data_IF_131015373906
#
_entry.id   IF_131015373906
#
_cell.length_a   1.000
_cell.length_b   1.000
_cell.length_c   1.000
_cell.angle_alpha   90.00
_cell.angle_beta   90.00
_cell.angle_gamma   90.00
#
_symmetry.space_group_name_H-M   'P 1'
#
loop_
_entity.id
_entity.type
_entity.pdbx_description
1 polymer ?
#
# COMPACT_ATOMS: atom_id res chain seq x y z
N UNK A 1 13.76 3.83 -22.62
CA UNK A 1 13.94 2.63 -22.02
C UNK A 1 13.41 2.23 -20.89
N UNK A 2 12.36 1.42 -20.76
CA UNK A 2 11.70 1.17 -19.33
C UNK A 2 12.38 1.11 -18.20
N UNK A 3 12.18 1.86 -17.26
CA UNK A 3 13.06 1.91 -15.62
C UNK A 3 12.80 0.22 -15.17
N UNK A 4 12.21 -0.42 -15.40
CA UNK A 4 11.90 -1.97 -14.64
C UNK A 4 12.45 -2.72 -15.83
N UNK A 5 13.82 -2.33 -17.02
CA UNK A 5 14.47 -3.05 -17.64
C UNK A 5 15.15 -4.22 -16.72
N UNK A 6 15.66 -3.75 -15.38
CA UNK A 6 16.70 -4.71 -14.36
C UNK A 6 15.92 -6.19 -14.35
N UNK A 7 14.37 -6.11 -14.74
CA UNK A 7 13.70 -7.11 -14.53
C UNK A 7 13.68 -8.53 -15.59
N UNK A 8 14.34 -8.05 -16.30
CA UNK A 8 13.75 -8.56 -18.02
C UNK A 8 14.74 -9.77 -17.97
N UNK A 9 15.98 -10.32 -17.72
CA UNK A 9 17.11 -11.18 -17.16
C UNK A 9 15.70 -12.17 -16.91
N UNK A 10 15.23 -12.42 -15.94
CA UNK A 10 15.01 -13.45 -14.69
C UNK A 10 13.69 -13.14 -14.86
N UNK A 11 12.66 -12.18 -14.73
CA UNK A 11 11.15 -11.92 -14.65
C UNK A 11 10.26 -11.33 -16.02
N UNK A 12 10.68 -12.26 -17.08
CA UNK A 12 9.83 -11.47 -18.18
C UNK A 12 8.69 -10.85 -18.16
N UNK A 13 7.69 -11.68 -17.70
CA UNK A 13 6.05 -11.61 -17.79
C UNK A 13 6.12 -10.38 -16.42
N UNK A 14 6.70 -9.95 -15.27
CA UNK A 14 7.09 -9.32 -14.25
C UNK A 14 7.23 -7.75 -15.13
N UNK A 15 8.39 -8.01 -16.02
CA UNK A 15 8.78 -6.69 -16.71
C UNK A 15 7.70 -6.37 -17.48
N UNK A 16 7.17 -7.59 -18.40
CA UNK A 16 5.76 -7.09 -19.36
C UNK A 16 5.01 -6.14 -18.55
N UNK A 17 4.32 -6.29 -17.49
CA UNK A 17 3.16 -6.09 -16.85
C UNK A 17 3.72 -4.57 -16.10
N UNK A 18 5.36 -4.67 -15.63
CA UNK A 18 5.56 -3.26 -15.02
C UNK A 18 6.10 -1.79 -16.42
N UNK A 19 6.45 -2.69 -17.14
CA UNK A 19 6.48 -1.58 -18.15
C UNK A 19 5.59 -1.09 -18.77
N UNK A 20 4.32 -2.03 -18.84
CA UNK A 20 2.53 -1.43 -19.29
C UNK A 20 2.24 -0.68 -18.08
N UNK A 21 2.33 -1.12 -16.87
CA UNK A 21 1.74 0.17 -15.79
C UNK A 21 2.66 1.37 -16.00
N UNK A 22 4.28 1.39 -16.09
CA UNK A 22 4.86 2.58 -16.38
C UNK A 22 4.05 3.60 -17.76
N UNK A 23 4.25 2.85 -18.22
CA UNK A 23 3.63 3.50 -20.14
C UNK A 23 2.07 3.90 -20.12
N UNK A 24 1.78 3.33 -19.11
CA UNK A 24 -0.19 3.75 -18.68
C UNK A 24 -0.05 4.77 -17.70
N UNK A 25 1.30 5.02 -17.16
CA UNK A 25 1.00 5.72 -15.98
C UNK A 25 0.44 7.21 -16.10
N UNK A 26 0.68 7.96 -17.06
CA UNK A 26 0.22 9.18 -17.46
C UNK A 26 -1.17 9.11 -18.20
N UNK A 27 -1.11 8.37 -19.00
CA UNK A 27 -2.10 8.25 -19.91
C UNK A 27 -3.41 7.72 -19.80
N UNK A 28 -3.32 6.45 -18.95
CA UNK A 28 -4.36 5.59 -18.55
C UNK A 28 -3.85 5.34 -17.40
N UNK A 29 -4.54 6.51 -16.05
CA UNK A 29 -3.74 6.26 -14.77
C UNK A 29 -4.72 4.68 -14.24
N UNK A 30 -6.14 4.02 -14.81
CA UNK A 30 -6.48 3.59 -14.10
C UNK A 30 -6.44 2.46 -14.63
N UNK A 31 -5.88 1.49 -15.75
CA UNK A 31 -4.95 0.65 -16.48
C UNK A 31 -3.91 0.67 -15.60
N UNK A 32 -2.97 1.91 -15.46
CA UNK A 32 -1.71 1.54 -14.69
C UNK A 32 -1.33 0.99 -13.31
N UNK A 33 -2.74 1.50 -12.65
CA UNK A 33 -2.73 1.37 -10.99
C UNK A 33 -3.22 -0.52 -11.35
N UNK A 34 -4.31 -1.12 -12.48
CA UNK A 34 -4.61 -2.32 -12.86
C UNK A 34 -3.32 -3.21 -13.28
N UNK A 35 -2.13 -2.69 -14.13
CA UNK A 35 -1.33 -3.41 -14.50
C UNK A 35 -0.13 -3.70 -13.12
N UNK A 36 -0.12 -2.72 -12.34
CA UNK A 36 0.95 -2.35 -11.19
C UNK A 36 0.64 -3.57 -10.17
N UNK A 37 -0.87 -3.75 -9.67
CA UNK A 37 -1.22 -4.67 -9.01
C UNK A 37 -1.13 -6.05 -9.72
N UNK A 38 -1.26 -6.23 -10.97
CA UNK A 38 -0.42 -7.23 -11.54
C UNK A 38 0.86 -7.56 -11.43
N UNK A 39 1.95 -6.83 -11.50
CA UNK A 39 3.00 -6.77 -11.78
C UNK A 39 3.81 -7.92 -10.68
N UNK A 40 3.05 -6.94 -9.39
CA UNK A 40 2.56 -7.41 -8.22
C UNK A 40 2.55 -8.85 -7.67
N UNK A 41 1.22 -9.31 -8.17
CA UNK A 41 0.94 -10.64 -7.71
C UNK A 41 1.82 -11.45 -8.42
N UNK A 42 2.18 -10.92 -10.26
CA UNK A 42 3.32 -12.04 -10.65
C UNK A 42 4.91 -12.44 -9.38
N UNK A 43 5.38 -11.17 -8.99
CA UNK A 43 6.42 -11.47 -7.96
C UNK A 43 5.88 -11.68 -7.37
N UNK A 44 4.98 -12.09 -6.30
CA UNK A 44 4.65 -12.71 -4.93
C UNK A 44 4.79 -13.94 -5.26
N UNK A 45 3.70 -14.52 -6.11
CA UNK A 45 3.15 -15.67 -6.50
C UNK A 45 4.59 -16.17 -6.93
N UNK A 46 5.29 -15.57 -7.87
CA UNK A 46 6.97 -16.46 -7.93
C UNK A 46 7.71 -16.46 -6.86
N UNK A 47 8.11 -15.69 -6.08
CA UNK A 47 8.12 -15.37 -4.80
C UNK A 47 7.93 -17.07 -3.51
N UNK A 48 6.47 -16.48 -3.36
CA UNK A 48 5.72 -18.25 -2.92
C UNK A 48 6.22 -19.68 -3.59
N UNK A 49 6.59 -19.73 -4.37
CA UNK A 49 6.89 -21.02 -5.24
C UNK A 49 8.12 -21.12 -5.44
N UNK A 50 9.25 -20.22 -5.05
CA UNK A 50 10.72 -20.40 -4.96
C UNK A 50 11.23 -19.89 -3.63
N UNK A 51 10.60 -19.31 -2.91
CA UNK A 51 11.46 -19.32 -1.94
C UNK A 51 10.74 -20.26 -0.74
N UNK A 52 11.42 -21.22 0.04
CA UNK A 52 10.87 -22.02 1.16
C UNK A 52 10.60 -21.59 2.00
N UNK A 53 11.28 -20.40 2.35
CA UNK A 53 11.10 -19.49 3.75
C UNK A 53 9.50 -18.84 4.13
N UNK A 54 8.79 -18.73 2.78
CA UNK A 54 7.54 -18.14 2.85
C UNK A 54 6.45 -19.24 2.73
N UNK A 55 5.58 -19.02 3.95
CA UNK A 55 4.39 -19.98 4.03
C UNK A 55 3.04 -19.57 3.31
N UNK A 56 2.37 -20.57 2.93
CA UNK A 56 1.07 -20.42 1.41
C UNK A 56 -0.01 -19.97 3.21
N UNK A 57 -0.46 -18.60 2.95
CA UNK A 57 -1.98 -18.86 3.76
C UNK A 57 -3.19 -19.34 3.28
N UNK A 58 -4.01 -19.71 3.99
CA UNK A 58 -5.17 -20.26 3.83
C UNK A 58 -6.20 -19.73 2.54
N UNK A 59 -5.90 -18.56 2.33
CA UNK A 59 -6.66 -17.60 1.02
C UNK A 59 -5.44 -17.51 0.09
N UNK A 60 -5.67 -17.33 -0.90
CA UNK A 60 -4.57 -17.57 -2.30
C UNK A 60 -4.78 -16.10 -3.13
N UNK A 61 -5.21 -15.28 -2.32
CA UNK A 61 -5.36 -13.52 -2.55
C UNK A 61 -4.15 -12.89 -2.63
N UNK A 62 -4.07 -11.85 -3.58
CA UNK A 62 -2.98 -10.91 -3.18
C UNK A 62 -2.98 -10.61 -1.54
N UNK A 63 -4.12 -10.01 -1.16
CA UNK A 63 -4.13 -9.42 0.12
C UNK A 63 -3.70 -10.20 1.20
N UNK A 64 -4.08 -11.68 1.08
CA UNK A 64 -3.77 -12.73 2.17
C UNK A 64 -2.08 -13.60 1.91
N UNK A 65 -1.33 -13.27 0.81
CA UNK A 65 -0.27 -13.42 0.66
C UNK A 65 0.88 -12.54 0.71
N UNK A 66 0.37 -10.69 0.97
CA UNK A 66 1.20 -10.05 1.63
C UNK A 66 1.07 -9.95 3.18
N UNK A 67 -0.38 -10.30 3.31
CA UNK A 67 -0.38 -10.06 5.27
C UNK A 67 -0.13 -11.40 5.92
N UNK A 68 0.63 -12.24 4.94
CA UNK A 68 1.31 -13.46 5.80
C UNK A 68 2.55 -13.30 6.46
N UNK A 69 2.48 -13.95 7.83
CA UNK A 69 3.88 -13.41 8.40
C UNK A 69 4.79 -13.49 7.91
N UNK A 70 5.44 -14.77 7.37
CA UNK A 70 6.70 -14.49 6.98
C UNK A 70 7.01 -14.20 5.65
N UNK A 71 6.19 -13.50 4.60
CA UNK A 71 6.25 -12.14 3.51
C UNK A 71 6.48 -11.24 4.27
N UNK A 72 5.85 -10.75 4.81
CA UNK A 72 6.17 -9.41 5.80
C UNK A 72 7.31 -9.46 6.61
N UNK A 73 7.83 -10.29 7.41
CA UNK A 73 9.36 -10.58 7.62
C UNK A 73 10.39 -10.77 6.64
N UNK A 74 10.03 -11.29 5.47
CA UNK A 74 11.07 -10.95 4.58
C UNK A 74 10.92 -9.76 3.66
N UNK A 75 10.14 -8.87 3.78
CA UNK A 75 9.92 -8.16 2.90
C UNK A 75 10.21 -6.91 3.78
N UNK A 76 10.07 -7.18 5.02
CA UNK A 76 10.66 -5.39 6.13
C UNK A 76 9.00 -4.36 6.05
N UNK A 77 9.08 -3.84 6.71
CA UNK A 77 8.21 -2.90 6.87
C UNK A 77 8.15 -1.65 5.45
N UNK A 78 8.94 -1.03 5.41
CA UNK A 78 8.84 -0.35 3.95
C UNK A 78 8.52 -0.74 2.73
N UNK A 79 8.57 -2.16 2.27
CA UNK A 79 8.09 -3.26 1.34
C UNK A 79 6.78 -3.47 1.03
N UNK A 80 6.94 -3.89 2.52
CA UNK A 80 5.25 -4.08 2.88
C UNK A 80 4.11 -2.83 2.50
N UNK A 81 4.38 -2.26 3.20
CA UNK A 81 3.84 -0.37 2.78
C UNK A 81 3.70 -0.55 1.33
N UNK A 82 4.24 -0.89 0.65
CA UNK A 82 4.67 0.24 -1.26
C UNK A 82 3.38 -1.33 -1.63
N UNK A 83 3.23 -2.54 -0.82
CA UNK A 83 2.69 -3.43 -1.82
C UNK A 83 1.29 -3.57 -1.16
N UNK A 84 0.56 -2.49 0.11
CA UNK A 84 -0.31 -2.64 0.52
C UNK A 84 -1.27 -1.47 -0.89
N UNK A 85 -0.40 -0.25 -0.81
CA UNK A 85 -0.43 0.83 -1.45
C UNK A 85 -1.23 0.55 -3.39
N UNK A 86 -0.34 -0.43 -3.45
CA UNK A 86 -0.39 -0.78 -4.88
C UNK A 86 -2.04 -2.18 -4.86
N UNK A 87 -1.94 -2.68 -3.66
CA UNK A 87 -2.84 -3.79 -3.89
C UNK A 87 -4.19 -2.94 -3.52
N UNK A 88 -4.40 -1.62 -2.53
CA UNK A 88 -5.23 -0.90 -3.00
C UNK A 88 -5.64 -0.04 -4.18
N UNK A 89 -5.30 0.52 -4.33
CA UNK A 89 -5.54 1.36 -5.89
C UNK A 89 -5.42 0.53 -6.90
N UNK A 90 -4.86 -0.70 -7.56
CA UNK A 90 -5.19 -1.87 -8.08
C UNK A 90 -6.44 -2.10 -7.82
N UNK A 91 -6.69 -2.53 -6.77
CA UNK A 91 -8.30 -2.87 -6.52
C UNK A 91 -9.56 -1.82 -7.13
N UNK A 92 -9.22 -0.63 -6.32
CA UNK A 92 -10.28 0.46 -6.78
C UNK A 92 -9.90 0.89 -8.45
N UNK A 93 -9.08 0.01 -9.11
CA UNK A 93 -8.73 0.48 -10.81
C UNK A 93 -9.80 -0.93 -11.57
N UNK A 94 -10.31 -1.63 -10.64
CA UNK A 94 -11.30 -2.78 -11.04
C UNK A 94 -12.90 -2.94 -10.65
N UNK A 95 -12.65 -2.69 -9.21
CA UNK A 95 -13.67 -2.56 -8.80
C UNK A 95 -14.87 -1.18 -8.43
N UNK A 96 -13.61 -0.06 -8.61
CA UNK A 96 -15.06 1.17 -8.01
C UNK A 96 -14.71 1.60 -9.44
N UNK A 97 -16.04 2.80 -9.42
CA UNK A 97 -16.18 3.41 -10.44
C UNK A 97 -15.78 4.75 -10.35
N UNK A 98 -15.05 5.30 -9.40
CA UNK A 98 -14.76 6.55 -8.82
C UNK A 98 -13.44 6.54 -9.99
N UNK A 99 -13.18 7.67 -10.63
CA UNK A 99 -12.12 7.94 -11.68
C UNK A 99 -10.61 7.78 -10.15
N UNK A 100 -9.33 7.46 -11.10
CA UNK A 100 -8.02 7.22 -10.55
C UNK A 100 -7.30 8.54 -10.86
N UNK A 101 -7.22 9.44 -10.07
CA UNK A 101 -6.03 10.57 -10.53
C UNK A 101 -4.98 9.84 -10.88
N UNK A 102 -4.36 11.12 -11.72
CA UNK A 102 -3.05 10.74 -12.37
C UNK A 102 -2.08 10.78 -11.87
N UNK A 103 -1.92 11.56 -10.72
CA UNK A 103 -1.06 11.41 -9.18
C UNK A 103 -1.08 10.28 -8.54
N UNK A 104 -2.17 9.70 -8.58
CA UNK A 104 -2.23 8.38 -7.91
C UNK A 104 -1.74 6.95 -8.38
N UNK A 105 -1.74 7.04 -9.62
CA UNK A 105 -1.29 6.50 -10.74
C UNK A 105 0.41 6.64 -10.68
N UNK A 106 0.77 7.48 -10.95
CA UNK A 106 2.11 7.98 -10.76
C UNK A 106 3.00 7.48 -9.33
N UNK A 107 2.06 7.62 -8.30
CA UNK A 107 2.65 7.44 -6.85
C UNK A 107 2.13 5.87 -6.98
N UNK A 108 1.57 4.65 -7.65
CA UNK A 108 1.46 3.39 -7.75
C UNK A 108 2.86 2.59 -8.72
N UNK A 109 3.09 3.00 -9.98
CA UNK A 109 4.12 2.90 -10.32
C UNK A 109 5.41 3.42 -9.38
N UNK A 110 5.33 4.25 -8.43
CA UNK A 110 6.77 4.86 -8.00
C UNK A 110 7.15 3.14 -6.62
N UNK A 111 5.57 3.30 -6.16
CA UNK A 111 5.75 2.04 -4.82
C UNK A 111 6.24 0.79 -5.80
N UNK A 112 5.70 0.36 -7.26
CA UNK A 112 5.84 -0.74 -7.82
C UNK A 112 7.42 -1.20 -8.21
N UNK A 113 8.18 0.08 -8.68
CA UNK A 113 9.05 0.29 -8.97
C UNK A 113 10.27 -0.16 -7.58
N UNK A 114 9.99 0.29 -6.30
CA UNK A 114 10.72 0.20 -4.95
C UNK A 114 10.52 -1.26 -4.69
N UNK A 115 9.30 -1.73 -5.09
CA UNK A 115 8.82 -3.34 -4.79
C UNK A 115 9.88 -3.94 -5.38
N UNK A 116 9.70 -3.93 -6.82
CA UNK A 116 10.37 -4.73 -8.13
C UNK A 116 11.76 -4.54 -7.57
N UNK A 117 12.53 -3.53 -7.56
CA UNK A 117 13.62 -3.55 -7.13
C UNK A 117 13.97 -3.84 -5.49
N UNK A 118 13.62 -3.88 -5.07
CA UNK A 118 13.47 -4.91 -2.95
C UNK A 118 13.59 -6.33 -3.94
N UNK A 119 12.72 -6.86 -4.04
CA UNK A 119 12.52 -7.97 -5.34
C UNK A 119 13.68 -8.27 -5.96
N UNK A 120 14.29 -7.68 -6.94
CA UNK A 120 15.25 -7.64 -7.75
C UNK A 120 16.43 -8.20 -6.89
N UNK A 121 16.75 -7.39 -5.58
CA UNK A 121 17.82 -7.19 -5.15
C UNK A 121 17.73 -8.26 -4.00
N UNK A 122 16.54 -9.01 -3.80
CA UNK A 122 16.78 -10.32 -2.74
C UNK A 122 16.73 -11.56 -3.22
N UNK A 123 16.10 -11.39 -4.92
CA UNK A 123 15.91 -13.11 -5.56
C UNK A 123 16.43 -13.27 -6.70
N UNK A 124 17.37 -12.16 -7.28
CA UNK A 124 17.94 -12.06 -8.60
C UNK A 124 19.22 -12.86 -8.57
N UNK A 125 19.38 -13.95 -9.24
CA UNK A 125 20.81 -15.00 -9.31
C UNK A 125 21.81 -14.81 -10.26
N UNK A 126 21.52 -13.51 -10.98
CA UNK A 126 22.37 -13.15 -11.80
C UNK A 126 22.78 -12.00 -11.72
N UNK A 127 21.62 -10.80 -11.82
CA UNK A 127 22.14 -9.22 -11.96
C UNK A 127 21.61 -8.90 -11.01
N UNK A 128 21.78 -8.12 -9.65
CA UNK A 128 21.10 -7.15 -8.68
C UNK A 128 21.51 -6.11 -9.49
N UNK A 129 19.66 -5.10 -9.10
CA UNK A 129 20.32 -3.48 -9.19
C UNK A 129 20.75 -2.54 -8.92
N UNK A 130 21.31 -1.67 -9.44
CA UNK A 130 22.54 -0.97 -8.99
C UNK A 130 21.94 -0.17 -7.42
N UNK A 131 22.84 -0.03 -6.47
CA UNK A 131 22.01 0.46 -5.66
C UNK A 131 21.60 1.93 -5.50
N UNK A 132 22.14 2.80 -6.70
CA UNK A 132 22.14 4.22 -6.60
C UNK A 132 20.77 4.01 -7.65
N UNK A 133 20.33 2.83 -8.07
CA UNK A 133 18.78 2.80 -9.03
C UNK A 133 17.89 3.72 -8.57
N UNK A 134 17.46 4.51 -9.13
CA UNK A 134 16.48 5.32 -8.47
C UNK A 134 14.68 5.56 -9.77
N UNK A 135 13.60 5.99 -9.10
CA UNK A 135 12.57 6.27 -9.81
C UNK A 135 12.40 8.01 -10.37
N UNK A 136 12.34 7.97 -11.71
CA UNK A 136 12.32 8.97 -12.32
C UNK A 136 10.78 9.12 -12.89
N UNK A 137 10.29 9.83 -11.90
CA UNK A 137 8.60 10.60 -12.51
C UNK A 137 8.62 11.23 -13.74
N UNK A 138 9.70 12.53 -14.19
CA UNK A 138 9.83 12.73 -15.53
C UNK A 138 10.03 12.39 -16.70
N UNK A 139 10.51 10.88 -16.78
CA UNK A 139 10.69 10.37 -17.82
C UNK A 139 9.12 9.39 -18.16
N UNK A 140 8.65 9.76 -17.49
CA UNK A 140 6.60 8.95 -17.93
C UNK A 140 6.20 9.42 -19.25
N UNK A 141 6.40 8.32 -20.10
CA UNK A 141 5.48 8.74 -21.31
C UNK A 141 3.88 9.71 -21.40
N UNK A 142 4.53 11.14 -21.67
CA UNK A 142 2.73 11.66 -21.96
C UNK A 142 2.85 11.77 -23.46
N UNK A 143 1.73 10.87 -23.51
CA UNK A 143 0.58 10.40 -24.61
C UNK A 143 -0.61 10.67 -24.68
N UNK A 144 -1.05 10.36 -26.04
CA UNK A 144 -2.88 9.89 -25.84
C UNK A 144 -3.01 8.71 -26.30
N UNK A 145 -3.20 7.72 -25.29
CA UNK A 145 -3.74 6.48 -25.96
C UNK A 145 -5.29 6.35 -25.05
N UNK A 146 -5.97 5.38 -26.05
CA UNK A 146 -7.43 4.77 -26.08
C UNK A 146 -7.39 4.49 -24.16
N UNK A 147 -8.01 4.85 -23.41
CA UNK A 147 -8.61 4.58 -22.00
C UNK A 147 -9.15 3.24 -22.51
N UNK A 148 -8.64 2.32 -21.55
CA UNK A 148 -9.45 0.99 -21.31
C UNK A 148 -10.79 1.56 -20.15
N UNK A 149 -11.97 0.41 -20.61
CA UNK A 149 -13.05 0.86 -19.68
C UNK A 149 -13.24 0.01 -18.67
N UNK A 150 -13.91 0.44 -17.54
CA UNK A 150 -14.04 -0.85 -16.55
C UNK A 150 -14.30 -2.16 -16.78
N UNK A 151 -15.27 -2.36 -17.91
CA UNK A 151 -15.19 -4.02 -18.20
C UNK A 151 -14.88 -4.53 -18.82
N UNK A 152 -13.98 -3.66 -19.68
CA UNK A 152 -12.48 -3.92 -20.35
C UNK A 152 -11.30 -4.53 -19.30
N UNK A 153 -11.46 -3.62 -18.31
CA UNK A 153 -10.46 -4.20 -17.55
C UNK A 153 -10.93 -5.89 -16.18
N UNK A 154 -12.13 -5.37 -16.20
CA UNK A 154 -12.61 -6.86 -15.25
C UNK A 154 -12.74 -8.16 -16.22
N UNK A 155 -12.60 -7.74 -17.36
CA UNK A 155 -12.85 -8.65 -18.28
C UNK A 155 -11.35 -9.52 -18.42
N UNK A 156 -10.54 -8.03 -18.75
CA UNK A 156 -9.11 -8.68 -18.67
C UNK A 156 -8.26 -9.87 -17.29
N UNK A 157 -8.93 -9.31 -16.41
CA UNK A 157 -8.80 -9.86 -14.94
C UNK A 157 -8.96 -11.51 -15.12
N UNK A 158 -10.19 -11.75 -15.54
CA UNK A 158 -10.64 -12.96 -15.62
C UNK A 158 -9.95 -13.68 -16.73
N UNK A 159 -9.72 -13.05 -17.86
CA UNK A 159 -8.58 -13.89 -18.78
C UNK A 159 -6.94 -13.87 -18.16
N UNK A 160 -6.81 -13.09 -17.15
CA UNK A 160 -5.12 -13.40 -17.10
C UNK A 160 -5.46 -14.58 -15.73
N UNK A 161 -6.25 -14.55 -14.94
CA UNK A 161 -7.14 -15.36 -13.61
C UNK A 161 -6.74 -17.15 -14.41
N UNK A 162 -7.67 -16.97 -15.39
CA UNK A 162 -7.99 -18.24 -16.46
C UNK A 162 -6.16 -18.85 -17.36
N UNK A 163 -5.77 -17.48 -17.41
CA UNK A 163 -4.14 -17.71 -18.29
C UNK A 163 -3.38 -18.50 -16.99
N UNK A 164 -3.24 -18.20 -15.45
CA UNK A 164 -2.56 -18.63 -14.35
C UNK A 164 -2.70 -20.09 -14.45
N UNK A 165 -4.27 -20.26 -13.91
CA UNK A 165 -4.77 -21.08 -13.74
C UNK A 165 -4.21 -22.43 -14.60
N UNK A 166 -5.04 -21.98 -16.04
CA UNK A 166 -4.70 -23.26 -17.10
C UNK A 166 -2.87 -23.44 -16.90
N UNK A 167 -1.62 -22.10 -16.86
CA UNK A 167 -0.61 -22.40 -16.59
C UNK A 167 -0.07 -23.42 -15.54
N UNK A 168 -0.88 -23.07 -14.30
CA UNK A 168 -0.54 -23.96 -13.42
C UNK A 168 -0.84 -25.70 -13.56
N UNK A 169 -2.16 -25.77 -13.61
CA UNK A 169 -2.25 -26.97 -14.00
C UNK A 169 -1.25 -27.98 -15.47
N UNK A 170 -0.96 -27.28 -16.28
CA UNK A 170 -0.04 -27.75 -17.01
C UNK A 170 1.24 -27.78 -16.71
N UNK A 171 2.11 -27.32 -15.66
CA UNK A 171 3.09 -26.97 -15.23
C UNK A 171 2.90 -28.45 -13.77
N UNK A 172 1.63 -28.67 -13.22
CA UNK A 172 1.37 -29.77 -12.28
C UNK A 172 1.55 -31.16 -12.75
N UNK A 173 1.01 -31.39 -14.06
CA UNK A 173 1.41 -32.76 -15.16
C UNK A 173 2.95 -33.33 -15.43
N UNK A 174 4.02 -32.62 -15.22
CA UNK A 174 5.42 -32.76 -15.76
C UNK A 174 6.07 -32.96 -14.43
N UNK A 175 6.51 -34.10 -14.21
CA UNK A 175 7.19 -34.83 -13.41
C UNK A 175 8.85 -33.99 -13.58
N UNK A 176 9.33 -33.65 -14.61
CA UNK A 176 10.65 -33.53 -14.60
C UNK A 176 10.47 -31.75 -14.21
N UNK A 177 9.63 -31.58 -13.80
CA UNK A 177 9.56 -29.72 -13.32
C UNK A 177 10.14 -29.79 -11.52
N UNK A 178 9.92 -30.89 -11.15
CA UNK A 178 9.58 -30.87 -9.49
C UNK A 178 11.36 -31.18 -9.38
N UNK A 179 12.19 -31.84 -10.16
CA UNK A 179 13.29 -31.77 -10.23
C UNK A 179 14.28 -30.23 -10.17
N UNK A 180 13.74 -29.53 -11.65
CA UNK A 180 14.03 -28.47 -11.68
C UNK A 180 13.58 -26.97 -10.58
N UNK A 181 12.01 -27.23 -10.44
CA UNK A 181 11.70 -26.50 -8.84
C UNK A 181 12.65 -26.32 -8.03
N UNK A 182 12.66 -27.73 -7.54
CA UNK A 182 13.90 -27.69 -6.30
C UNK A 182 15.77 -27.24 -6.74
N UNK A 183 15.91 -27.19 -7.79
CA UNK A 183 17.41 -27.11 -8.29
C UNK A 183 17.28 -25.20 -7.92
N UNK A 184 15.71 -24.49 -8.69
CA UNK A 184 15.23 -23.23 -8.57
C UNK A 184 15.72 -22.78 -7.12
N UNK A 185 15.11 -23.52 -6.34
CA UNK A 185 14.88 -23.47 -4.77
C UNK A 185 15.78 -23.31 -4.11
N UNK A 186 17.08 -23.89 -4.66
CA UNK A 186 18.68 -23.95 -3.83
C UNK A 186 19.35 -23.13 -4.39
N UNK A 187 19.42 -22.31 -5.72
CA UNK A 187 20.09 -20.87 -6.62
C UNK A 187 19.24 -19.75 -5.63
N UNK A 188 17.84 -20.28 -5.49
CA UNK A 188 17.33 -19.00 -4.72
C UNK A 188 17.54 -18.66 -3.28
N UNK A 189 17.83 -19.82 -2.89
CA UNK A 189 18.08 -19.99 -1.15
C UNK A 189 19.70 -19.05 -0.96
N UNK A 190 20.49 -19.95 -1.82
CA UNK A 190 21.63 -19.09 -1.69
C UNK A 190 21.51 -17.29 -2.27
N UNK A 191 21.17 -16.85 -3.51
CA UNK A 191 21.11 -15.80 -3.93
C UNK A 191 20.62 -14.72 -3.05
N UNK A 192 19.37 -15.37 -1.80
CA UNK A 192 19.04 -14.75 -1.05
C UNK A 192 20.12 -14.91 0.32
N UNK A 193 20.79 -15.67 0.73
CA UNK A 193 21.71 -15.31 1.49
C UNK A 193 22.79 -14.46 1.19
N UNK A 194 23.30 -14.81 0.00
CA UNK A 194 24.47 -13.54 -0.40
C UNK A 194 24.28 -12.16 -0.64
N UNK A 195 22.04 -12.18 -0.87
CA UNK A 195 21.79 -10.51 -0.53
C UNK A 195 22.08 -10.04 0.68
N UNK A 196 21.76 -10.84 1.74
CA UNK A 196 21.12 -10.89 3.10
C UNK A 196 22.83 -10.58 3.45
N UNK A 197 24.03 -10.45 3.25
CA UNK A 197 24.97 -10.23 3.70
C UNK A 197 25.35 -8.64 3.20
N UNK A 198 24.70 -8.17 2.41
CA UNK A 198 25.14 -6.84 2.12
C UNK A 198 24.15 -5.86 2.48
N UNK A 199 24.36 -4.98 3.01
CA UNK A 199 23.57 -3.88 3.49
C UNK A 199 22.44 -3.42 2.06
N UNK A 200 21.12 -3.21 2.75
CA UNK A 200 20.36 -2.11 1.74
C UNK A 200 20.19 -0.54 2.07
N UNK A 201 21.31 -0.50 0.85
CA UNK A 201 21.25 0.98 1.10
C UNK A 201 20.23 2.27 0.24
N UNK A 202 19.06 1.14 -0.45
CA UNK A 202 17.82 1.85 -1.05
C UNK A 202 17.15 2.82 -0.14
N UNK A 203 16.93 3.69 -0.68
CA UNK A 203 16.22 4.69 -0.11
C UNK A 203 14.51 4.45 -0.93
N UNK A 204 13.83 3.64 0.35
CA UNK A 204 12.74 3.38 -0.19
C UNK A 204 11.92 4.37 -0.21
N UNK A 205 11.94 5.71 0.24
CA UNK A 205 10.64 6.93 0.90
C UNK A 205 9.48 6.24 1.51
N UNK A 206 9.81 5.82 2.62
CA UNK A 206 8.85 5.30 3.45
C UNK A 206 7.95 6.28 4.14
N UNK A 207 8.63 7.58 4.32
CA UNK A 207 7.30 8.73 5.15
C UNK A 207 6.80 9.20 3.88
N UNK A 208 6.89 9.09 3.02
CA UNK A 208 6.18 9.55 1.17
C UNK A 208 4.88 8.17 1.39
N UNK A 209 5.46 7.09 1.24
CA UNK A 209 4.72 5.90 1.43
C UNK A 209 4.05 6.23 2.82
N UNK A 210 3.98 6.58 3.73
CA UNK A 210 3.23 6.23 4.97
C UNK A 210 2.47 7.52 4.78
N UNK A 211 2.34 8.76 4.47
CA UNK A 211 1.70 9.91 4.53
C UNK A 211 0.68 9.75 3.40
N UNK A 212 1.15 9.05 2.53
CA UNK A 212 0.39 9.28 1.02
C UNK A 212 -0.46 8.04 1.49
N UNK A 213 -0.37 7.08 2.07
CA UNK A 213 -1.12 6.05 2.52
C UNK A 213 -2.36 6.34 3.31
N UNK A 214 -2.07 6.92 4.89
CA UNK A 214 -2.88 7.48 5.22
C UNK A 214 -3.78 8.50 4.65
N UNK A 215 -3.38 9.64 3.52
CA UNK A 215 -4.31 10.24 2.70
C UNK A 215 -5.10 9.06 2.09
N UNK A 216 -4.52 8.33 1.64
CA UNK A 216 -5.98 6.95 0.84
C UNK A 216 -6.78 6.45 1.63
N UNK A 217 -6.36 6.20 2.44
CA UNK A 217 -7.02 5.68 3.75
C UNK A 217 -8.29 6.93 4.31
N UNK A 218 -8.13 7.55 4.13
CA UNK A 218 -9.00 8.74 4.89
C UNK A 218 -10.08 9.19 3.65
N UNK A 219 -9.58 9.42 2.47
CA UNK A 219 -10.51 9.76 1.72
C UNK A 219 -11.33 8.06 1.47
N UNK A 220 -10.82 7.06 1.24
CA UNK A 220 -11.88 5.97 1.40
C UNK A 220 -13.27 5.58 2.38
N UNK A 221 -12.63 6.46 3.98
CA UNK A 221 -13.13 7.18 4.70
C UNK A 221 -14.66 7.62 4.97
N UNK A 222 -14.18 8.46 3.60
CA UNK A 222 -15.22 9.74 3.45
C UNK A 222 -14.82 11.05 3.85
N UNK A 223 -13.40 11.56 3.79
CA UNK A 223 -12.83 12.24 4.54
C UNK A 223 -11.92 12.62 3.04
N UNK A 224 -12.78 13.82 2.49
CA UNK A 224 -11.96 14.40 1.04
C UNK A 224 -10.55 14.82 1.38
N UNK A 225 -10.42 15.42 2.14
CA UNK A 225 -8.58 16.52 2.39
C UNK A 225 -8.58 16.99 1.54
N UNK A 226 -9.64 18.12 0.69
CA UNK A 226 -9.64 19.31 -0.56
C UNK A 226 -9.34 20.52 0.32
N UNK A 227 -9.36 20.91 1.58
CA UNK A 227 -8.98 22.12 2.38
C UNK A 227 -7.93 22.33 2.87
N UNK A 228 -6.91 23.25 3.28
CA UNK A 228 -6.00 23.85 3.74
C UNK A 228 -5.44 23.21 5.11
N UNK A 229 -7.17 23.25 5.76
CA UNK A 229 -7.42 23.10 7.02
C UNK A 229 -7.28 21.33 7.43
N UNK A 230 -7.43 20.88 6.37
CA UNK A 230 -7.41 19.14 6.63
C UNK A 230 -5.81 18.73 7.44
N UNK A 231 -4.88 19.56 6.70
CA UNK A 231 -3.56 19.02 7.11
C UNK A 231 -2.80 20.03 7.56
N UNK A 232 -2.21 19.60 8.38
CA UNK A 232 -0.81 20.58 8.96
C UNK A 232 -1.44 21.44 9.77
N UNK A 233 -2.96 21.21 10.73
CA UNK A 233 -3.83 21.91 10.88
C UNK A 233 -3.19 22.84 12.20
N UNK A 234 -2.63 24.66 12.25
CA UNK A 234 -2.23 25.19 13.02
C UNK A 234 -3.17 25.36 14.42
N UNK A 235 -2.19 24.75 15.78
CA UNK A 235 -3.21 25.15 16.76
C UNK A 235 -2.20 26.03 17.69
N UNK A 236 -3.21 26.62 18.60
CA UNK A 236 -2.57 27.58 19.39
C UNK A 236 -2.65 27.68 21.09
N UNK A 237 -1.64 27.76 22.03
CA UNK A 237 -2.05 27.04 23.12
C UNK A 237 -1.09 25.68 23.62
N UNK A 238 0.15 25.43 22.60
CA UNK A 238 0.65 24.34 22.87
C UNK A 238 1.73 24.70 23.81
N UNK A 239 2.46 23.70 24.45
CA UNK A 239 3.58 23.89 25.79
C UNK A 239 5.12 23.92 24.97
N UNK A 240 5.01 24.51 23.70
CA UNK A 240 5.90 24.87 23.07
C UNK A 240 6.47 26.54 23.20
N UNK A 241 7.92 26.61 22.72
CA UNK A 241 8.10 28.08 23.20
C UNK A 241 7.63 29.02 22.45
N UNK A 242 7.26 28.77 21.42
CA UNK A 242 6.22 29.66 20.70
C UNK A 242 4.93 29.64 20.85
N UNK A 243 4.09 28.53 21.41
CA UNK A 243 3.08 28.56 22.04
C UNK A 243 2.48 28.03 20.83
N UNK A 244 2.63 27.57 19.82
CA UNK A 244 2.24 26.81 18.25
C UNK A 244 2.28 25.09 18.39
N UNK A 245 1.31 24.63 17.86
CA UNK A 245 1.73 23.46 17.15
C UNK A 245 1.04 23.01 16.18
N UNK A 246 0.77 21.81 15.42
CA UNK A 246 0.89 21.15 13.89
C UNK A 246 -0.47 20.28 14.12
N UNK A 247 -0.99 19.76 13.83
CA UNK A 247 -2.03 18.92 13.86
C UNK A 247 -1.97 17.96 12.50
N UNK A 248 -1.26 16.84 11.80
CA UNK A 248 -1.46 16.02 11.04
C UNK A 248 -2.69 16.31 9.83
N UNK A 249 -3.60 16.03 10.92
CA UNK A 249 -5.21 16.27 10.56
C UNK A 249 -6.01 16.12 11.23
N UNK A 250 -6.67 17.30 10.59
CA UNK A 250 -8.35 17.63 11.35
C UNK A 250 -9.64 16.93 10.63
N UNK A 251 -10.42 16.21 10.97
CA UNK A 251 -11.68 15.51 10.60
C UNK A 251 -12.98 16.44 10.93
N UNK A 252 -13.19 17.13 9.93
CA UNK A 252 -14.03 18.24 9.98
C UNK A 252 -15.36 18.05 10.18
N UNK A 253 -16.82 18.11 10.93
CA UNK A 253 -18.10 18.40 10.74
C UNK A 253 -18.23 18.70 9.49
N UNK A 254 -19.89 18.50 8.78
CA UNK A 254 -20.50 19.65 8.13
C UNK A 254 -20.66 20.73 8.61
N UNK A 255 -21.08 21.03 10.66
CA UNK A 255 -20.74 22.03 11.30
C UNK A 255 -19.62 22.72 10.97
N UNK A 256 -18.63 22.70 10.66
CA UNK A 256 -16.91 23.45 10.31
C UNK A 256 -16.34 23.03 12.07
N UNK A 257 -17.06 21.92 12.43
CA UNK A 257 -16.43 21.75 13.90
C UNK A 257 -15.52 20.73 13.94
N UNK A 258 -14.52 20.21 14.49
CA UNK A 258 -13.49 18.95 14.36
C UNK A 258 -14.46 18.13 15.38
N UNK A 259 -14.67 16.64 14.46
CA UNK A 259 -14.89 15.49 14.84
C UNK A 259 -13.78 14.87 15.52
N UNK A 260 -12.70 14.33 14.67
CA UNK A 260 -11.60 13.84 15.10
C UNK A 260 -10.50 14.60 14.80
N UNK A 261 -9.40 14.20 15.03
CA UNK A 261 -7.90 14.29 14.64
C UNK A 261 -7.17 12.87 14.59
N UNK A 262 -5.98 12.91 13.44
CA UNK A 262 -5.61 12.31 13.58
C UNK A 262 -3.96 12.28 13.31
N UNK A 263 -3.02 11.66 14.62
CA UNK A 263 -1.87 12.11 14.56
C UNK A 263 -0.48 10.86 13.98
N UNK A 264 -0.31 11.34 12.83
CA UNK A 264 0.89 10.38 12.17
C UNK A 264 2.27 10.06 12.59
N UNK A 265 2.65 9.09 13.38
CA UNK A 265 3.46 8.50 13.79
C UNK A 265 4.23 7.86 12.98
N UNK A 266 5.42 7.88 13.07
CA UNK A 266 6.63 6.80 12.76
C UNK A 266 7.07 5.78 13.48
N UNK A 267 6.86 4.62 12.91
CA UNK A 267 6.41 3.31 14.06
C UNK A 267 7.71 2.91 14.95
N UNK A 268 8.76 4.34 15.34
CA UNK A 268 9.47 3.58 16.20
C UNK A 268 9.78 4.49 17.42
N UNK A 269 8.13 5.45 17.54
CA UNK A 269 8.49 6.20 18.75
C UNK A 269 7.33 5.92 19.63
N UNK A 270 8.08 6.42 21.31
CA UNK A 270 7.11 5.47 22.03
C UNK A 270 5.54 5.88 22.00
N UNK A 271 4.38 4.85 22.28
CA UNK A 271 2.98 5.37 21.65
C UNK A 271 2.92 6.18 23.15
N UNK A 272 3.26 6.33 23.96
CA UNK A 272 2.93 7.32 25.14
C UNK A 272 3.36 8.56 24.40
N UNK A 273 4.05 9.16 24.41
CA UNK A 273 4.54 10.43 24.12
C UNK A 273 3.51 10.88 22.72
N UNK A 274 3.25 10.12 21.47
CA UNK A 274 2.19 10.64 21.04
C UNK A 274 1.04 10.80 21.45
N UNK A 275 0.28 9.81 22.51
CA UNK A 275 -0.55 9.73 23.29
C UNK A 275 -1.18 11.35 24.22
N UNK A 276 0.43 11.85 24.21
CA UNK A 276 0.38 12.95 25.35
C UNK A 276 0.12 13.88 24.15
N UNK A 277 0.29 14.16 23.08
CA UNK A 277 0.60 14.94 22.29
C UNK A 277 -0.62 15.52 21.57
N UNK A 278 -0.90 14.09 21.24
CA UNK A 278 -2.41 14.09 20.78
C UNK A 278 -3.86 14.75 21.33
N UNK A 279 -3.75 14.66 23.12
CA UNK A 279 -4.54 15.30 23.68
C UNK A 279 -4.24 16.77 23.95
N UNK A 280 -3.25 17.04 23.71
CA UNK A 280 -2.99 18.76 23.85
C UNK A 280 -3.57 19.00 22.78
N UNK A 281 -3.05 18.82 21.37
CA UNK A 281 -4.06 18.92 20.36
C UNK A 281 -5.47 19.10 20.38
N UNK A 282 -6.48 17.94 20.72
CA UNK A 282 -7.43 17.74 21.46
C UNK A 282 -8.09 19.13 22.26
N UNK A 283 -6.54 19.74 23.34
CA UNK A 283 -7.26 20.64 24.40
C UNK A 283 -7.67 22.11 23.48
N UNK A 284 -6.33 22.20 22.75
CA UNK A 284 -6.51 23.45 21.47
C UNK A 284 -7.56 23.47 21.08
N UNK A 285 -8.03 21.98 20.12
CA UNK A 285 -8.92 22.42 19.24
C UNK A 285 -10.24 22.52 19.70
N UNK A 286 -10.72 21.79 21.44
CA UNK A 286 -11.56 21.84 22.06
C UNK A 286 -11.80 23.40 22.30
N UNK A 287 -10.74 24.35 22.90
CA UNK A 287 -10.99 26.25 23.00
C UNK A 287 -10.99 26.19 21.94
N UNK A 288 -10.30 26.30 20.71
CA UNK A 288 -10.87 26.68 19.56
C UNK A 288 -12.58 26.60 19.26
N UNK A 289 -13.12 25.48 19.13
CA UNK A 289 -13.96 25.53 18.70
C UNK A 289 -15.45 24.96 19.25
N UNK A 290 -14.77 24.88 20.36
CA UNK A 290 -15.89 24.77 21.33
C UNK A 290 -16.36 23.07 21.58
N UNK A 291 -15.58 22.00 20.95
CA UNK A 291 -15.56 20.55 20.74
C UNK A 291 -14.49 19.98 20.81
N UNK A 292 -14.67 18.43 21.82
CA UNK A 292 -13.36 18.08 21.60
C UNK A 292 -13.17 17.12 20.63
N UNK A 293 -12.32 16.75 19.53
CA UNK A 293 -12.25 15.70 18.95
C UNK A 293 -12.08 14.86 19.21
N UNK A 294 -12.16 13.29 18.65
CA UNK A 294 -11.93 11.85 19.05
C UNK A 294 -10.21 11.88 18.24
N UNK A 295 -9.90 11.26 19.10
CA UNK A 295 -8.24 10.75 18.96
C UNK A 295 -7.77 9.89 18.30
N UNK A 296 -7.42 9.88 17.17
CA UNK A 296 -6.83 8.95 16.23
C UNK A 296 -5.04 8.71 16.45
N UNK A 297 -5.16 7.81 16.57
CA UNK A 297 -3.87 7.46 16.05
C UNK A 297 -3.04 6.52 15.01
N UNK A 298 -2.46 7.26 14.08
CA UNK A 298 -1.90 6.15 12.59
C UNK A 298 -0.62 6.12 12.55
N UNK A 299 -0.06 4.87 12.42
CA UNK A 299 1.52 4.71 11.26
C UNK A 299 1.03 4.74 10.28
N UNK A 300 0.00 4.82 9.72
CA UNK A 300 -0.58 4.38 8.26
C UNK A 300 -0.90 3.17 8.13
N UNK A 301 -0.22 1.92 8.56
CA UNK A 301 -0.49 0.84 8.31
C UNK A 301 -1.06 -0.71 8.82
N UNK A 302 -1.79 0.03 10.14
CA UNK A 302 -2.75 -0.71 11.41
C UNK A 302 -3.72 0.13 11.50
N UNK A 303 -4.87 -0.61 11.94
CA UNK A 303 -6.52 -0.16 12.05
C UNK A 303 -5.93 1.43 13.50
N UNK A 304 -6.29 2.45 12.97
CA UNK A 304 -6.01 3.20 14.05
C UNK A 304 -6.37 3.44 15.44
N UNK A 305 -6.14 3.52 16.18
CA UNK A 305 -6.25 3.45 17.66
C UNK A 305 -7.33 4.50 18.26
N UNK A 306 -8.41 4.46 18.52
CA UNK A 306 -8.96 5.55 19.50
C UNK A 306 -8.67 5.61 21.21
N UNK A 307 -8.30 6.86 21.26
CA UNK A 307 -8.13 7.18 22.53
C UNK A 307 -8.91 8.21 23.17
N UNK A 308 -10.02 7.77 23.85
CA UNK A 308 -11.11 8.75 24.60
C UNK A 308 -11.40 8.36 25.50
N UNK A 309 -11.37 9.18 26.32
CA UNK A 309 -11.54 9.09 27.91
C UNK A 309 -13.49 9.44 27.94
N UNK A 310 -13.93 9.61 26.71
CA UNK A 310 -15.20 9.59 26.51
C UNK A 310 -15.51 8.77 24.98
N UNK A 311 -16.25 7.47 25.19
CA UNK A 311 -17.01 6.72 24.02
C UNK A 311 -18.36 7.52 24.07
N UNK A 312 -18.85 8.05 23.32
CA UNK A 312 -19.85 7.99 23.13
C UNK A 312 -20.56 7.17 22.73
N UNK A 313 -21.84 6.45 23.67
CA UNK A 313 -22.19 5.06 23.38
C UNK A 313 -22.94 4.59 22.20
N UNK A 314 -22.69 5.44 20.62
CA UNK A 314 -23.27 4.68 19.59
C UNK A 314 -22.25 5.71 18.72
N UNK A 315 -21.15 4.91 18.87
CA UNK A 315 -20.05 4.39 17.03
C UNK A 315 -18.91 4.24 17.69
N UNK A 316 -18.67 3.24 17.37
CA UNK A 316 -17.51 2.00 16.54
C UNK A 316 -17.30 2.08 15.62
N UNK A 317 -16.25 3.42 15.33
CA UNK A 317 -16.02 3.36 13.89
C UNK A 317 -14.27 2.86 14.05
N UNK A 318 -14.50 1.76 13.10
CA UNK A 318 -13.45 0.64 12.64
C UNK A 318 -12.85 1.50 11.15
N UNK A 319 -11.79 1.87 10.74
CA UNK A 319 -11.05 2.07 9.81
C UNK A 319 -10.56 0.60 9.62
N UNK A 320 -11.01 0.03 8.73
CA UNK A 320 -11.32 -1.34 8.57
C UNK A 320 -12.23 -1.66 7.23
N UNK A 321 -12.19 -1.55 6.06
CA UNK A 321 -13.07 -2.05 4.87
C UNK A 321 -13.46 -3.67 5.05
N UNK A 322 -14.78 -3.68 4.80
CA UNK A 322 -15.73 -4.94 5.08
C UNK A 322 -15.34 -6.02 6.06
N UNK A 323 -16.23 -6.16 7.02
CA UNK A 323 -16.79 -7.51 7.88
C UNK A 323 -18.45 -7.14 8.48
N UNK A 324 -19.02 -7.76 7.25
CA UNK A 324 -20.58 -7.55 7.63
C UNK A 324 -21.00 -7.80 9.27
N UNK A 325 -21.67 -6.94 9.72
CA UNK A 325 -22.62 -7.39 10.87
C UNK A 325 -23.66 -8.33 10.74
N UNK A 326 -23.68 -8.99 12.16
CA UNK A 326 -25.36 -9.21 11.73
C UNK A 326 -26.09 -8.60 12.26
N UNK A 327 -27.20 -8.61 11.87
CA UNK A 327 -28.21 -7.81 11.93
C UNK A 327 -29.47 -7.48 13.10
N UNK A 328 -29.32 -6.25 13.62
CA UNK A 328 -29.41 -6.78 15.56
C UNK A 328 -31.28 -6.70 15.08
N UNK A 329 -32.20 -7.82 15.28
CA UNK A 329 -33.49 -7.93 15.44
C UNK A 329 -33.94 -7.01 16.44
N UNK A 330 -35.34 -6.21 15.45
CA UNK A 330 -36.08 -5.39 16.46
C UNK A 330 -36.70 -6.15 17.28
N UNK A 331 -37.15 -6.36 19.03
CA UNK A 331 -38.05 -6.78 19.51
C UNK A 331 -38.80 -5.97 20.84
N UNK A 332 -39.38 -5.47 20.35
CA UNK A 332 -40.55 -4.35 21.00
C UNK A 332 -41.21 -5.26 22.14
N UNK A 333 -41.21 -4.74 23.06
CA UNK A 333 -42.34 -5.05 24.20
C UNK A 333 -42.63 -3.34 24.52
#
# INVERSE_FOLDING_TARGET
MSQFQFLSAEWKDLCEAATKAESTAIPDPRTSCFCSRRALELAVAWAYKFDRALKLPYQDNISALIHEPTFKHTAGEAVFNKAKVIVALGNRAVHSSREIPQADSVQTVKELFHFCYWFARLYARRNRPDALLEFDASVLPITTIPKQTLDQLKRLEIQLAEKDEKLSAVLADKKSLDAEIERLRKEVAQAKQAANKLPDAHNYNEAETRDYFIDLLLKEAGWPLDQRRDREFPVTGMPTANGQGFVDYVLWGDDGKPLGLVEAKRTKRSPRDGEHQAKLYADCLESMYGQRPILFFSNGYRPSRIASDRIPRKSCFHLAGDVSLPTCSQDSV
#
